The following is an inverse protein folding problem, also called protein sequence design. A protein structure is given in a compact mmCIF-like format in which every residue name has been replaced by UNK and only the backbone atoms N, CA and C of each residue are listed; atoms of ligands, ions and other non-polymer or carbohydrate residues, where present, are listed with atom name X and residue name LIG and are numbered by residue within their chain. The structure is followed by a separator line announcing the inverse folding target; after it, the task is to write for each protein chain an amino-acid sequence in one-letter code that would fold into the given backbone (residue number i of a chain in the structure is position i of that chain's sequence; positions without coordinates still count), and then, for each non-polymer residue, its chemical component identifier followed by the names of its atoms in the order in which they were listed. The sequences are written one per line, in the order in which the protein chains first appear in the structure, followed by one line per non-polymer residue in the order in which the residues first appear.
data_IF_090915428183
#
_entry.id   IF_090915428183
#
_cell.length_a   1.000
_cell.length_b   1.000
_cell.length_c   1.000
_cell.angle_alpha   90.00
_cell.angle_beta   90.00
_cell.angle_gamma   90.00
#
_symmetry.space_group_name_H-M   'P 1'
#
loop_
_entity.id
_entity.type
_entity.pdbx_description
1 polymer ?
#
# COMPACT_ATOMS: atom_id res chain seq x y z
N UNK A 1 6.76 -13.26 -17.60
CA UNK A 1 5.64 -12.20 -17.34
C UNK A 1 5.97 -11.94 -16.22
N UNK A 2 5.11 -10.96 -15.43
CA UNK A 2 5.19 -10.82 -14.24
C UNK A 2 3.37 -10.04 -14.08
N UNK A 3 3.04 -11.09 -12.99
CA UNK A 3 1.41 -10.80 -12.39
C UNK A 3 1.05 -9.61 -11.39
N UNK A 4 0.60 -8.66 -11.45
CA UNK A 4 0.14 -8.75 -10.37
C UNK A 4 -1.30 -8.34 -9.57
N UNK A 5 -1.80 -8.88 -8.63
CA UNK A 5 -3.10 -9.17 -7.87
C UNK A 5 -3.30 -8.15 -6.81
N UNK A 6 -3.92 -6.84 -6.79
CA UNK A 6 -4.33 -5.83 -5.61
C UNK A 6 -5.78 -6.88 -4.87
N UNK A 7 -6.21 -6.01 -3.83
CA UNK A 7 -6.98 -6.59 -2.97
C UNK A 7 -7.25 -8.16 -2.80
N UNK A 8 -5.69 -9.13 -2.84
CA UNK A 8 -5.95 -10.43 -2.60
C UNK A 8 -6.05 -11.32 -1.42
N UNK A 9 -7.12 -10.22 -0.46
CA UNK A 9 -7.23 -11.52 0.92
C UNK A 9 -7.59 -12.36 0.52
N UNK A 10 -8.81 -12.86 -0.57
CA UNK A 10 -10.14 -13.94 -0.71
C UNK A 10 -8.58 -15.16 -1.22
N UNK A 11 -7.36 -14.73 -1.83
CA UNK A 11 -6.53 -15.57 -2.44
C UNK A 11 -4.59 -15.84 -1.43
N UNK A 12 -5.44 -15.11 -0.24
CA UNK A 12 -4.05 -15.09 0.79
C UNK A 12 -3.55 -17.00 1.01
N UNK A 13 -5.05 -17.49 1.79
CA UNK A 13 -5.01 -18.93 2.07
C UNK A 13 -4.77 -20.07 1.21
N UNK A 14 -5.22 -19.68 -0.51
CA UNK A 14 -5.15 -20.71 -1.52
C UNK A 14 -3.71 -21.27 -1.35
N UNK A 15 -3.06 -22.56 -1.56
CA UNK A 15 -1.95 -22.92 -1.55
C UNK A 15 -1.26 -22.49 -3.04
N UNK A 16 -0.24 -22.24 -3.04
CA UNK A 16 0.74 -21.45 -4.08
C UNK A 16 0.22 -22.24 -5.58
N UNK A 17 0.60 -23.52 -5.11
CA UNK A 17 0.58 -24.47 -6.62
C UNK A 17 -0.94 -24.07 -7.75
N UNK A 18 -2.09 -24.28 -6.57
CA UNK A 18 -3.02 -24.32 -6.92
C UNK A 18 -3.85 -22.76 -7.07
N UNK A 19 -3.04 -21.73 -6.65
CA UNK A 19 -3.06 -20.11 -7.54
C UNK A 19 -2.51 -19.91 -8.56
N UNK A 20 -1.02 -20.61 -8.87
CA UNK A 20 -0.54 -20.63 -10.05
C UNK A 20 -1.06 -21.20 -11.23
N UNK A 21 -1.54 -22.51 -11.09
CA UNK A 21 -2.69 -22.65 -12.35
C UNK A 21 -3.91 -21.93 -12.27
N UNK A 22 -4.88 -21.35 -11.17
CA UNK A 22 -5.31 -20.75 -11.19
C UNK A 22 -5.14 -19.42 -12.50
N UNK A 23 -4.16 -18.50 -12.13
CA UNK A 23 -3.47 -17.50 -13.03
C UNK A 23 -3.18 -17.99 -14.09
N UNK A 24 -2.06 -18.48 -14.30
CA UNK A 24 -1.78 -19.39 -15.59
C UNK A 24 -3.06 -19.12 -16.64
N UNK A 25 -4.12 -19.96 -15.76
CA UNK A 25 -5.37 -19.93 -16.95
C UNK A 25 -5.58 -18.59 -17.48
N UNK A 26 -6.08 -17.68 -16.74
CA UNK A 26 -6.07 -16.27 -16.80
C UNK A 26 -5.38 -15.97 -17.89
N UNK A 27 -3.97 -16.29 -17.41
CA UNK A 27 -3.00 -15.57 -18.45
C UNK A 27 -3.09 -16.08 -19.59
N UNK A 28 -3.15 -17.21 -19.78
CA UNK A 28 -3.08 -18.22 -21.08
C UNK A 28 -4.61 -17.78 -21.73
N UNK A 29 -5.64 -17.55 -21.00
CA UNK A 29 -6.69 -16.61 -22.44
C UNK A 29 -6.65 -15.30 -22.80
N UNK A 30 -6.25 -14.85 -21.41
CA UNK A 30 -5.89 -12.83 -22.22
C UNK A 30 -4.72 -13.21 -23.32
N UNK A 31 -3.45 -13.88 -22.96
CA UNK A 31 -2.54 -13.43 -24.07
C UNK A 31 -2.63 -15.05 -25.36
N UNK A 32 -3.63 -15.57 -25.64
CA UNK A 32 -3.54 -16.81 -26.05
C UNK A 32 -2.42 -17.69 -26.24
N UNK A 33 -1.58 -17.95 -25.34
CA UNK A 33 -0.55 -18.91 -24.60
C UNK A 33 -1.01 -20.35 -24.47
N UNK A 34 -0.67 -20.92 -25.47
CA UNK A 34 -1.00 -22.35 -25.82
C UNK A 34 -0.04 -23.72 -24.52
N UNK A 35 0.77 -22.92 -24.04
CA UNK A 35 1.69 -23.34 -23.49
C UNK A 35 1.33 -23.90 -22.07
N UNK A 36 2.04 -25.18 -21.52
CA UNK A 36 1.91 -25.22 -19.81
C UNK A 36 2.30 -24.57 -19.62
N UNK A 37 1.92 -24.36 -18.26
CA UNK A 37 2.75 -23.50 -16.55
C UNK A 37 4.01 -23.49 -16.79
N UNK A 38 4.69 -22.57 -17.11
CA UNK A 38 6.16 -22.16 -16.88
C UNK A 38 6.64 -22.23 -15.57
N UNK A 39 7.86 -22.17 -15.29
CA UNK A 39 8.81 -22.00 -13.96
C UNK A 39 7.87 -21.15 -13.14
N UNK A 40 7.47 -20.78 -12.23
CA UNK A 40 6.62 -19.67 -11.46
C UNK A 40 7.20 -19.81 -10.39
N UNK A 41 6.84 -18.13 -9.44
CA UNK A 41 7.36 -17.86 -8.07
C UNK A 41 6.27 -17.50 -7.94
N UNK A 42 5.40 -17.05 -6.60
CA UNK A 42 4.62 -16.61 -6.00
C UNK A 42 4.81 -15.71 -4.43
N UNK A 43 4.88 -14.35 -4.24
CA UNK A 43 5.43 -13.65 -3.25
C UNK A 43 3.77 -13.46 -2.88
N UNK A 44 3.35 -13.66 -1.77
CA UNK A 44 2.10 -12.97 -1.04
C UNK A 44 2.72 -11.89 -0.23
N UNK A 45 2.42 -10.84 -0.13
CA UNK A 45 2.48 -10.17 0.78
C UNK A 45 1.31 -9.49 1.85
N UNK A 46 1.35 -10.09 2.79
CA UNK A 46 0.29 -9.73 3.69
C UNK A 46 -0.04 -8.64 4.40
N UNK A 47 0.64 -7.30 4.21
CA UNK A 47 0.86 -6.81 4.83
C UNK A 47 1.30 -5.44 4.09
N UNK A 48 1.05 -4.86 2.84
CA UNK A 48 1.34 -4.32 1.71
C UNK A 48 0.64 -2.78 1.64
N UNK A 49 -0.45 -2.38 2.11
CA UNK A 49 -1.17 -1.40 2.88
C UNK A 49 -2.31 -1.38 4.06
N UNK A 50 -2.58 -0.57 4.48
CA UNK A 50 -4.12 -0.63 5.18
C UNK A 50 -5.47 -1.00 4.19
N UNK A 51 -6.49 -0.99 4.20
CA UNK A 51 -7.44 -1.50 3.30
C UNK A 51 -8.14 0.21 3.14
N UNK A 52 -8.33 0.07 1.78
CA UNK A 52 -8.40 1.49 1.16
C UNK A 52 -10.32 1.71 1.18
N UNK A 53 -10.79 1.65 2.49
CA UNK A 53 -12.16 1.81 2.46
C UNK A 53 -12.28 3.49 3.14
N UNK A 54 -14.02 3.81 2.90
CA UNK A 54 -14.04 4.84 4.05
C UNK A 54 -13.53 5.15 4.83
N UNK A 55 -13.99 4.17 5.61
CA UNK A 55 -13.72 3.37 7.47
C UNK A 55 -12.78 3.88 7.52
N UNK A 56 -11.89 3.80 7.05
CA UNK A 56 -10.33 3.61 7.18
C UNK A 56 -9.38 4.66 6.74
N UNK A 57 -10.17 5.24 5.41
CA UNK A 57 -9.35 6.82 5.04
C UNK A 57 -9.89 7.94 6.33
N UNK A 58 -10.72 7.67 6.79
CA UNK A 58 -11.05 8.58 8.29
C UNK A 58 -10.46 8.53 9.45
N UNK A 59 -9.71 7.42 8.95
CA UNK A 59 -8.52 6.73 10.74
C UNK A 59 -7.44 7.14 10.33
N UNK A 60 -6.92 7.94 9.06
CA UNK A 60 -5.79 8.49 8.57
C UNK A 60 -5.54 9.05 9.83
N UNK A 61 -4.46 9.26 10.53
CA UNK A 61 -4.12 10.13 11.52
C UNK A 61 -3.22 11.45 10.36
N UNK A 62 -3.59 12.87 11.32
CA UNK A 62 -2.78 13.65 10.45
C UNK A 62 -0.94 13.67 10.99
N UNK A 63 0.00 14.48 10.27
CA UNK A 63 1.25 14.96 10.75
C UNK A 63 1.42 15.07 12.14
N UNK A 64 0.65 15.73 12.50
CA UNK A 64 0.91 16.83 13.93
C UNK A 64 0.12 15.99 15.00
N UNK A 65 0.63 15.52 16.26
CA UNK A 65 -0.22 14.48 17.00
C UNK A 65 -0.27 15.71 18.22
N UNK A 66 -0.71 15.21 19.22
CA UNK A 66 -1.38 15.57 20.36
C UNK A 66 0.25 15.90 21.13
N UNK A 67 1.18 15.13 20.83
CA UNK A 67 2.44 15.46 21.75
C UNK A 67 3.54 16.98 20.12
N UNK A 68 3.53 18.26 21.17
CA UNK A 68 4.39 19.14 20.39
C UNK A 68 5.66 18.48 20.22
N UNK A 69 6.45 17.55 19.97
CA UNK A 69 7.68 16.87 19.90
C UNK A 69 7.27 15.80 18.50
N UNK A 70 6.18 15.42 18.53
CA UNK A 70 5.62 14.14 17.72
C UNK A 70 5.32 13.93 16.62
N UNK A 71 5.82 14.05 15.60
CA UNK A 71 4.98 14.27 13.94
C UNK A 71 5.14 12.54 13.47
N UNK A 72 4.22 12.64 12.72
CA UNK A 72 4.10 11.52 11.55
C UNK A 72 4.01 11.98 10.52
N UNK A 73 4.81 11.22 9.91
CA UNK A 73 4.99 10.60 8.56
C UNK A 73 4.98 9.19 7.98
N UNK A 74 4.51 9.25 6.54
CA UNK A 74 4.13 7.80 5.61
C UNK A 74 2.50 7.78 4.73
N UNK A 75 2.74 7.03 4.49
CA UNK A 75 1.68 6.76 3.08
C UNK A 75 0.34 6.54 3.82
N UNK A 76 0.68 6.02 5.35
CA UNK A 76 -0.69 5.40 5.88
C UNK A 76 -0.91 7.21 6.76
N UNK A 77 -0.70 8.12 6.78
CA UNK A 77 -0.94 9.60 7.20
C UNK A 77 -2.08 9.95 6.74
N UNK A 78 -2.78 10.82 6.75
CA UNK A 78 -3.87 11.65 6.22
C UNK A 78 -3.18 12.69 4.69
N UNK A 79 -2.59 12.20 3.58
CA UNK A 79 -1.96 12.75 2.75
C UNK A 79 -2.96 13.27 1.55
N UNK A 80 -4.16 12.65 1.89
CA UNK A 80 -5.13 12.62 0.66
C UNK A 80 -4.80 12.33 -0.68
N UNK A 81 -3.50 11.27 -0.59
CA UNK A 81 -3.24 10.00 -1.48
C UNK A 81 -3.83 8.83 -1.16
N UNK A 82 -3.86 7.60 -2.02
CA UNK A 82 -3.67 6.28 -1.65
C UNK A 82 -2.16 6.60 -1.44
N UNK A 83 -2.50 4.83 -0.69
CA UNK A 83 -1.32 4.70 0.44
C UNK A 83 -0.59 4.01 -0.91
N UNK A 84 0.35 5.06 -1.50
CA UNK A 84 1.61 5.41 -2.51
C UNK A 84 3.09 6.14 -2.06
N UNK A 85 3.72 5.91 -2.99
CA UNK A 85 5.35 6.29 -2.78
C UNK A 85 5.16 7.95 -2.76
N UNK A 86 4.50 8.15 -3.48
CA UNK A 86 3.97 9.74 -3.49
C UNK A 86 3.29 9.98 -2.27
N UNK A 87 2.06 9.58 -2.09
CA UNK A 87 1.88 9.98 -0.45
C UNK A 87 2.92 9.94 0.60
N UNK A 88 4.02 8.87 0.40
CA UNK A 88 4.74 8.69 1.41
C UNK A 88 5.55 9.95 1.73
N UNK A 89 6.10 10.31 0.59
CA UNK A 89 7.20 11.39 -0.36
C UNK A 89 6.74 12.70 0.57
N UNK A 90 5.53 13.04 0.14
CA UNK A 90 4.85 14.28 0.55
C UNK A 90 4.17 14.38 2.35
N UNK A 91 4.45 13.01 3.24
CA UNK A 91 3.83 13.08 4.26
C UNK A 91 5.38 13.50 4.93
N UNK A 92 6.28 12.89 4.35
CA UNK A 92 7.36 13.32 4.83
C UNK A 92 8.00 14.43 5.03
N UNK A 93 7.82 15.56 3.72
CA UNK A 93 8.05 17.21 3.76
C UNK A 93 6.84 17.72 4.29
N UNK A 94 5.87 17.30 4.77
CA UNK A 94 5.19 17.95 5.82
C UNK A 94 5.58 17.79 6.81
N UNK A 95 6.17 16.66 7.18
CA UNK A 95 6.48 16.20 8.71
C UNK A 95 7.55 17.60 9.04
N UNK A 96 8.23 17.11 8.23
CA UNK A 96 9.83 18.32 8.07
C UNK A 96 9.48 19.61 8.41
N UNK A 97 8.11 20.39 7.42
CA UNK A 97 7.82 21.22 7.12
C UNK A 97 7.26 22.06 8.95
N UNK A 98 6.34 21.19 9.57
CA UNK A 98 6.08 21.27 10.72
C UNK A 98 7.11 21.36 12.30
N UNK A 99 8.21 20.83 11.80
CA UNK A 99 9.75 20.74 12.80
C UNK A 99 9.99 22.05 12.29
N UNK A 100 10.52 22.45 11.26
CA UNK A 100 10.80 23.58 11.06
C UNK A 100 9.99 24.94 11.38
N UNK A 101 8.67 24.68 11.39
CA UNK A 101 8.24 25.65 12.20
C UNK A 101 8.34 26.60 13.47
N UNK A 102 8.80 28.01 13.15
CA UNK A 102 9.43 29.01 14.49
C UNK A 102 7.97 28.53 15.25
N UNK A 103 8.68 27.86 16.51
CA UNK A 103 7.58 28.23 17.62
C UNK A 103 6.83 29.40 17.68
N UNK A 104 5.46 29.78 17.44
CA UNK A 104 4.91 30.79 18.34
C UNK A 104 5.10 30.97 19.85
N UNK A 105 6.02 31.63 19.90
CA UNK A 105 6.00 31.90 21.08
C UNK A 105 4.79 32.42 21.37
N UNK A 106 3.56 32.21 22.20
CA UNK A 106 3.00 33.02 22.70
C UNK A 106 3.20 34.01 23.50
N UNK A 107 3.50 35.24 23.09
CA UNK A 107 3.67 36.25 24.88
C UNK A 107 2.78 36.54 25.95
#
# INVERSE_FOLDING_TARGET
LSVTISGADRLIDIPREALAEQIWQDVARVTQIAEPLPTWQIIKEKRATFAATPEEEVRRPPTQTAFSNLFLAGDWTATGLPATIEGAVRSGFRAAAEILRPSRNSI
#
